data_IF_642002957129
#
_entry.id   IF_642002957129
#
_cell.length_a   1.000
_cell.length_b   1.000
_cell.length_c   1.000
_cell.angle_alpha   90.00
_cell.angle_beta   90.00
_cell.angle_gamma   90.00
#
_symmetry.space_group_name_H-M   'P 1'
#
loop_
_entity.id
_entity.type
_entity.pdbx_description
1 polymer ?
#
# COMPACT_ATOMS: atom_id res chain seq x y z
N UNK A 1 -7.24 7.36 -3.12
CA UNK A 1 -7.96 6.42 -2.20
C UNK A 1 -6.73 5.99 -1.41
N UNK A 2 -6.29 4.30 -2.30
CA UNK A 2 -5.23 3.89 -1.31
C UNK A 2 -3.91 4.60 -1.21
N UNK A 3 -3.73 5.61 -2.10
CA UNK A 3 -2.36 6.46 -1.21
C UNK A 3 -2.48 6.86 0.03
N UNK A 4 -3.84 7.68 0.15
CA UNK A 4 -4.39 8.55 1.07
C UNK A 4 -4.43 7.34 2.43
N UNK A 5 -4.98 5.96 2.53
CA UNK A 5 -5.42 4.74 3.31
C UNK A 5 -3.56 4.42 3.72
N UNK A 6 -2.69 4.26 2.81
CA UNK A 6 -1.74 4.50 3.15
C UNK A 6 -0.76 5.44 4.02
N UNK A 7 -1.37 6.42 4.03
CA UNK A 7 -0.59 7.64 4.62
C UNK A 7 -1.45 7.44 6.25
N UNK A 8 -2.58 7.36 6.46
CA UNK A 8 -3.62 7.13 7.68
C UNK A 8 -2.88 5.79 8.26
N UNK A 9 -2.29 5.01 7.79
CA UNK A 9 -2.18 3.85 8.64
C UNK A 9 -0.80 3.95 9.35
N UNK A 10 0.11 5.27 8.09
CA UNK A 10 1.42 5.33 9.23
C UNK A 10 1.28 6.02 10.28
N UNK A 11 0.04 7.15 10.52
CA UNK A 11 -0.23 7.91 11.59
C UNK A 11 -1.01 7.21 12.58
N UNK A 12 -2.06 6.42 11.77
CA UNK A 12 -2.47 5.50 12.95
C UNK A 12 -2.53 3.80 13.00
N UNK A 13 -1.03 3.70 13.72
CA UNK A 13 -0.30 2.58 13.61
C UNK A 13 -1.62 1.50 14.33
N UNK A 14 -2.24 2.02 15.31
CA UNK A 14 -3.28 0.91 15.99
C UNK A 14 -4.29 0.15 14.69
N UNK A 15 -4.29 0.52 13.48
CA UNK A 15 -4.99 0.20 12.59
C UNK A 15 -4.45 -1.09 12.24
N UNK A 16 -2.89 -1.33 12.08
CA UNK A 16 -2.02 -2.18 11.69
C UNK A 16 -1.74 -3.19 12.71
N UNK A 17 -1.77 -3.03 13.68
CA UNK A 17 -2.10 -3.98 14.80
C UNK A 17 -3.22 -5.52 14.60
N UNK A 18 -2.81 -5.91 14.51
CA UNK A 18 -3.92 -7.75 14.21
C UNK A 18 -4.94 -7.68 15.74
N UNK A 19 -5.09 -8.88 15.53
CA UNK A 19 -5.60 -9.24 16.57
C UNK A 19 -5.21 -9.46 18.00
N UNK A 20 -4.43 -8.95 18.31
CA UNK A 20 -3.29 -8.75 19.43
C UNK A 20 -3.01 -7.28 20.31
N UNK A 21 -3.71 -6.18 19.21
CA UNK A 21 -3.76 -5.30 20.75
C UNK A 21 -5.20 -5.30 21.46
N UNK A 22 -4.61 -4.72 22.64
CA UNK A 22 -5.28 -4.38 23.66
C UNK A 22 -5.98 -3.20 23.05
N UNK A 23 -6.62 -2.86 22.43
CA UNK A 23 -6.69 -1.58 21.70
C UNK A 23 -8.18 -1.13 21.92
N UNK A 24 -8.89 -0.37 22.58
CA UNK A 24 -10.44 0.01 22.50
C UNK A 24 -11.31 -0.44 21.23
N UNK A 25 -11.73 -0.98 20.82
CA UNK A 25 -12.99 -1.37 19.85
C UNK A 25 -13.71 -0.38 19.17
N UNK A 26 -14.25 0.50 20.55
CA UNK A 26 -15.18 1.89 19.99
C UNK A 26 -13.88 2.73 19.11
N UNK A 27 -12.56 2.94 19.49
CA UNK A 27 -11.65 3.91 18.83
C UNK A 27 -11.50 3.26 17.48
N UNK A 28 -11.39 2.13 17.49
CA UNK A 28 -10.82 1.50 16.40
C UNK A 28 -12.02 1.44 15.27
N UNK A 29 -13.10 1.45 16.22
CA UNK A 29 -14.23 1.82 14.90
C UNK A 29 -14.46 3.46 14.76
N UNK A 30 -14.07 4.19 15.93
CA UNK A 30 -14.24 5.42 15.20
C UNK A 30 -12.92 5.99 14.01
N UNK A 31 -12.16 5.36 14.59
CA UNK A 31 -10.75 5.29 13.22
C UNK A 31 -11.06 4.63 11.97
N UNK A 32 -12.08 4.21 11.55
CA UNK A 32 -12.41 3.09 10.41
C UNK A 32 -13.28 4.05 10.07
N UNK A 33 -14.53 4.98 10.44
CA UNK A 33 -15.91 5.46 10.36
C UNK A 33 -14.83 6.91 9.87
N UNK A 34 -14.16 7.69 10.60
CA UNK A 34 -13.35 8.78 9.73
C UNK A 34 -12.11 8.41 8.60
N UNK A 35 -11.82 7.28 8.54
CA UNK A 35 -11.37 6.67 7.12
C UNK A 35 -12.09 6.42 6.08
N UNK A 36 -13.34 5.93 6.06
CA UNK A 36 -14.31 5.93 5.48
C UNK A 36 -15.16 6.97 5.01
N UNK A 37 -15.55 8.02 5.95
CA UNK A 37 -15.76 8.88 5.54
C UNK A 37 -14.77 10.22 4.13
N UNK A 38 -13.60 10.11 4.33
CA UNK A 38 -12.56 10.38 4.07
C UNK A 38 -12.14 9.77 2.75
N UNK A 39 -12.41 8.57 2.48
CA UNK A 39 -12.31 7.95 1.45
C UNK A 39 -13.19 7.79 0.24
N UNK A 40 -14.55 8.48 1.38
CA UNK A 40 -15.75 8.45 -0.20
C UNK A 40 -15.69 9.95 -0.20
N UNK A 41 -15.36 11.02 0.48
CA UNK A 41 -15.28 12.06 -0.23
C UNK A 41 -13.96 12.43 -1.34
N UNK A 42 -13.20 11.51 -1.47
CA UNK A 42 -12.26 11.17 -3.10
C UNK A 42 -13.34 10.60 -4.05
N UNK A 43 -12.72 11.15 -5.22
CA UNK A 43 -13.17 10.43 -6.60
C UNK A 43 -13.31 8.97 -6.43
N UNK A 44 -14.26 8.74 -6.53
CA UNK A 44 -14.64 6.68 -6.72
C UNK A 44 -15.93 6.30 -5.40
N UNK A 45 -15.93 5.27 -5.83
CA UNK A 45 -17.10 4.40 -5.06
C UNK A 45 -17.48 4.33 -3.49
N UNK A 46 -18.52 5.31 -2.95
CA UNK A 46 -18.74 5.38 -1.56
C UNK A 46 -19.18 3.99 -0.93
N UNK A 47 -18.76 4.44 -0.12
CA UNK A 47 -18.67 2.51 0.86
C UNK A 47 -18.71 2.70 2.56
N UNK A 48 -19.84 2.28 3.07
CA UNK A 48 -19.38 1.81 4.48
C UNK A 48 -17.67 1.52 4.88
N UNK A 49 -17.74 1.85 6.33
CA UNK A 49 -16.88 1.66 6.87
C UNK A 49 -16.35 -0.26 6.77
N UNK A 50 -17.07 -1.11 7.36
CA UNK A 50 -17.11 -1.82 7.03
C UNK A 50 -16.71 -2.64 5.99
N UNK A 51 -17.27 -1.95 4.85
CA UNK A 51 -16.88 -2.67 3.12
C UNK A 51 -15.53 -1.84 2.84
N UNK A 52 -14.79 -0.81 3.48
CA UNK A 52 -13.77 -0.58 3.39
C UNK A 52 -12.71 -1.24 4.04
N UNK A 53 -13.18 -1.71 4.90
CA UNK A 53 -12.31 -2.43 6.19
C UNK A 53 -11.83 -3.85 4.90
N UNK A 54 -13.22 -4.91 4.55
CA UNK A 54 -13.15 -5.77 3.96
C UNK A 54 -12.00 -5.35 2.79
N UNK A 55 -12.68 -4.81 1.94
CA UNK A 55 -12.33 -3.91 -0.07
C UNK A 55 -10.54 -3.84 0.58
N UNK A 56 -9.65 -3.37 1.89
CA UNK A 56 -8.53 -2.57 2.10
C UNK A 56 -7.93 -4.26 2.53
N UNK A 57 -8.40 -5.11 3.41
CA UNK A 57 -7.51 -6.10 3.53
C UNK A 57 -7.54 -7.40 2.64
N UNK A 58 -8.72 -7.05 1.57
CA UNK A 58 -8.47 -8.06 0.09
C UNK A 58 -7.11 -7.61 -0.14
N UNK A 59 -7.11 -6.16 -0.52
CA UNK A 59 -6.21 -5.52 -1.59
C UNK A 59 -4.77 -5.85 -0.82
N UNK A 60 -4.53 -6.04 0.23
CA UNK A 60 -3.65 -5.91 1.30
C UNK A 60 -3.01 -7.51 0.69
N UNK A 61 -3.93 -8.44 1.14
CA UNK A 61 -3.70 -9.76 0.63
C UNK A 61 -3.14 -10.19 -0.29
N UNK A 62 -3.63 -9.24 -1.49
CA UNK A 62 -3.74 -9.38 -3.10
C UNK A 62 -1.52 -9.07 -3.22
N UNK A 63 -1.46 -8.01 -2.34
CA UNK A 63 0.11 -7.56 -2.29
C UNK A 63 0.80 -8.48 -1.70
N UNK A 64 0.66 -9.12 -0.60
CA UNK A 64 1.13 -10.14 0.13
C UNK A 64 1.56 -11.42 -0.65
N UNK A 65 0.41 -11.57 -1.52
CA UNK A 65 0.84 -12.78 -2.60
C UNK A 65 1.61 -12.04 -3.74
N UNK A 66 1.00 -11.32 -4.40
CA UNK A 66 2.34 -10.91 -5.03
C UNK A 66 3.76 -10.56 -4.92
N UNK A 67 4.16 -10.22 -3.56
CA UNK A 67 5.80 -10.01 -3.12
C UNK A 67 6.18 -11.44 -2.95
N UNK A 68 4.67 -12.73 -2.23
CA UNK A 68 5.92 -13.73 -2.18
C UNK A 68 6.32 -14.04 -3.37
N UNK A 69 5.22 -14.35 -4.60
CA UNK A 69 5.39 -14.75 -5.90
C UNK A 69 6.90 -14.43 -6.42
N UNK A 70 6.54 -13.32 -6.31
CA UNK A 70 8.00 -12.01 -6.60
C UNK A 70 9.25 -12.84 -6.36
N UNK A 71 9.10 -12.94 -4.49
CA UNK A 71 10.31 -13.57 -3.95
C UNK A 71 10.92 -15.35 -4.09
N UNK A 72 9.95 -15.49 -4.70
CA UNK A 72 9.49 -17.43 -5.25
C UNK A 72 10.31 -17.21 -6.78
N UNK A 73 10.00 -16.53 -7.26
CA UNK A 73 10.57 -16.34 -8.91
C UNK A 73 12.12 -15.71 -8.98
N UNK A 74 12.34 -14.90 -7.95
CA UNK A 74 14.02 -14.43 -7.60
C UNK A 74 15.12 -15.28 -7.15
N UNK A 75 14.41 -16.48 -6.52
CA UNK A 75 14.76 -17.66 -6.21
C UNK A 75 15.51 -18.51 -6.92
N UNK A 76 14.37 -18.56 -7.76
CA UNK A 76 14.81 -19.47 -9.33
C UNK A 76 15.42 -18.90 -10.42
N UNK A 77 15.48 -17.69 -10.01
CA UNK A 77 16.32 -16.84 -11.30
C UNK A 77 17.74 -17.17 -10.68
N UNK A 78 18.69 -17.31 -9.82
CA UNK A 78 19.94 -17.23 -9.07
C UNK A 78 20.36 -15.76 -8.98
N UNK A 79 18.81 -14.36 -9.37
CA UNK A 79 19.22 -13.29 -9.31
C UNK A 79 19.07 -12.80 -7.62
N UNK A 80 20.13 -12.51 -6.68
CA UNK A 80 20.52 -11.85 -5.54
C UNK A 80 20.21 -10.26 -6.26
N UNK A 81 19.08 -9.96 -5.88
CA UNK A 81 18.89 -8.55 -6.18
C UNK A 81 18.93 -7.80 -5.23
N UNK A 82 20.04 -6.96 -4.99
CA UNK A 82 20.07 -5.80 -4.03
C UNK A 82 19.34 -4.54 -3.45
N UNK A 83 18.35 -4.69 -4.49
CA UNK A 83 17.94 -3.09 -4.15
C UNK A 83 16.06 -3.34 -5.24
N UNK A 84 15.11 -4.22 -4.31
CA UNK A 84 13.69 -4.54 -4.15
C UNK A 84 13.64 -3.52 -3.02
N UNK A 85 13.94 -2.25 -2.98
CA UNK A 85 13.80 -1.01 -2.58
C UNK A 85 12.72 -0.12 -2.69
N UNK A 86 11.99 -0.29 -3.70
CA UNK A 86 10.38 -0.01 -4.14
C UNK A 86 9.86 -1.32 -3.07
N UNK A 87 9.75 -2.16 -2.94
CA UNK A 87 9.02 -2.95 -1.69
C UNK A 87 9.04 -3.06 -0.41
N UNK A 88 10.48 -2.15 0.31
CA UNK A 88 10.05 -1.86 1.62
C UNK A 88 8.67 -0.56 1.64
N UNK A 89 7.27 -1.23 1.65
CA UNK A 89 6.57 -1.54 2.08
C UNK A 89 6.84 -1.87 3.42
N UNK A 90 7.55 -0.92 4.82
CA UNK A 90 7.93 -1.40 5.47
C UNK A 90 6.76 -2.84 6.05
N UNK A 91 7.13 -3.80 6.11
CA UNK A 91 6.31 -4.75 7.09
C UNK A 91 5.68 -4.47 8.58
N UNK A 92 5.54 -3.58 9.09
CA UNK A 92 5.23 -3.88 10.49
C UNK A 92 4.44 -4.81 10.60
N UNK A 93 4.90 -6.28 10.09
CA UNK A 93 4.43 -7.39 10.78
C UNK A 93 5.30 -7.49 11.38
N UNK A 94 4.37 -7.46 12.74
CA UNK A 94 5.35 -8.23 14.14
C UNK A 94 5.55 -9.53 13.01
N UNK A 95 6.93 -9.45 13.30
CA UNK A 95 7.78 -10.92 13.95
C UNK A 95 6.99 -11.25 14.51
N UNK A 96 6.93 -12.61 14.06
CA UNK A 96 6.51 -13.84 15.47
C UNK A 96 7.69 -14.12 15.98
N UNK A 97 7.00 -13.45 17.04
CA UNK A 97 8.26 -13.51 18.48
C UNK A 97 8.47 -14.84 18.55
N UNK A 98 9.47 -15.48 18.46
CA UNK A 98 9.98 -16.96 18.75
C UNK A 98 9.30 -17.26 19.95
N UNK A 99 8.23 -18.25 19.83
CA UNK A 99 7.83 -18.79 20.40
C UNK A 99 8.54 -19.03 21.60
N UNK A 100 8.56 -18.97 23.03
CA UNK A 100 9.33 -18.99 23.79
C UNK A 100 9.26 -20.54 24.24
N UNK A 101 10.89 -21.34 23.95
CA UNK A 101 11.03 -22.75 24.39
C UNK A 101 9.90 -23.52 25.94
N UNK A 102 9.43 -24.26 25.41
CA UNK A 102 8.55 -24.64 26.70
C UNK A 102 9.55 -25.20 27.53
N UNK A 103 9.65 -23.98 28.88
CA UNK A 103 10.43 -24.09 30.18
C UNK A 103 9.97 -25.29 31.23
N UNK A 104 10.88 -26.27 31.63
CA UNK A 104 9.73 -27.26 32.46
C UNK A 104 9.02 -26.73 33.89
N UNK A 105 8.13 -26.84 33.86
CA UNK A 105 7.51 -27.67 35.44
C UNK A 105 8.18 -26.47 36.85
N UNK A 106 7.16 -25.87 37.08
CA UNK A 106 7.08 -25.69 38.69
C UNK A 106 5.83 -25.77 39.18
N UNK A 107 5.74 -27.01 40.43
CA UNK A 107 4.39 -27.87 40.94
C UNK A 107 4.18 -26.60 42.28
N UNK A 108 3.21 -26.74 42.62
CA UNK A 108 2.28 -26.72 43.73
C UNK A 108 1.31 -25.52 43.18
N UNK A 109 0.03 -25.06 44.08
CA UNK A 109 -1.14 -25.96 44.59
C UNK A 109 -2.00 -25.06 45.30
N UNK A 110 -3.51 -25.67 44.74
CA UNK A 110 -4.47 -25.50 46.24
C UNK A 110 -5.52 -24.00 45.36
N UNK A 111 -6.64 -24.90 44.99
CA UNK A 111 -8.01 -24.46 45.27
C UNK A 111 -8.51 -23.54 46.01
N UNK A 112 -10.24 -22.89 46.15
CA UNK A 112 -11.21 -24.00 45.39
C UNK A 112 -11.91 -22.89 44.38
N UNK A 113 -12.76 -23.07 44.06
CA UNK A 113 -13.73 -23.18 43.17
C UNK A 113 -15.24 -22.42 44.75
N UNK A 114 -16.52 -22.07 44.23
CA UNK A 114 -17.55 -22.51 42.64
C UNK A 114 -18.47 -21.92 42.01
N UNK A 115 -19.39 -22.55 41.37
CA UNK A 115 -20.87 -22.59 40.88
C UNK A 115 -20.81 -21.54 39.19
N UNK A 116 -21.03 -22.25 37.99
CA UNK A 116 -22.16 -23.08 37.96
C UNK A 116 -23.34 -22.52 36.71
N UNK A 117 -23.09 -23.11 35.62
CA UNK A 117 -24.00 -22.65 34.33
C UNK A 117 -25.03 -21.70 34.10
N UNK A 118 -25.52 -21.66 33.18
CA UNK A 118 -25.71 -22.56 31.80
C UNK A 118 -25.68 -22.21 30.14
N UNK A 119 -25.38 -22.88 29.34
CA UNK A 119 -25.53 -22.46 28.01
C UNK A 119 -27.04 -22.86 27.48
N UNK A 120 -27.23 -22.06 26.10
CA UNK A 120 -27.86 -22.66 25.16
C UNK A 120 -27.44 -23.02 23.52
N UNK A 121 -27.15 -23.91 22.98
CA UNK A 121 -27.93 -24.55 22.17
C UNK A 121 -28.38 -23.37 20.53
N UNK A 122 -27.80 -24.21 19.64
CA UNK A 122 -28.56 -24.70 17.83
C UNK A 122 -28.89 -22.86 17.40
N UNK A 123 -28.40 -22.54 16.28
CA UNK A 123 -29.21 -23.19 14.84
C UNK A 123 -28.23 -23.01 13.58
N UNK A 124 -27.79 -23.68 12.74
CA UNK A 124 -27.61 -24.25 11.58
C UNK A 124 -28.05 -23.50 10.50
N UNK A 125 -27.72 -23.54 9.51
CA UNK A 125 -28.48 -23.39 7.82
C UNK A 125 -27.43 -21.96 7.47
N UNK A 126 -27.09 -21.92 6.09
CA UNK A 126 -27.18 -22.14 5.14
C UNK A 126 -26.24 -21.71 4.09
N UNK A 127 -26.19 -22.87 3.23
CA UNK A 127 -25.54 -22.37 1.58
C UNK A 127 -24.59 -22.29 1.36
N UNK A 128 -23.92 -22.90 0.58
CA UNK A 128 -22.72 -22.83 -0.23
C UNK A 128 -23.26 -22.61 -1.67
N UNK A 129 -23.24 -21.67 -2.56
CA UNK A 129 -23.64 -21.26 -3.68
C UNK A 129 -22.60 -21.43 -4.63
N UNK A 130 -22.03 -22.88 -5.40
CA UNK A 130 -21.35 -23.49 -5.90
C UNK A 130 -21.80 -22.44 -7.56
N UNK A 131 -21.25 -21.61 -8.44
CA UNK A 131 -21.51 -21.06 -9.19
C UNK A 131 -21.31 -22.03 -10.58
N UNK A 132 -22.16 -21.84 -11.91
CA UNK A 132 -22.75 -22.87 -12.48
C UNK A 132 -21.50 -23.34 -13.48
N UNK A 133 -20.83 -24.14 -13.56
CA UNK A 133 -20.05 -24.48 -14.72
C UNK A 133 -20.40 -24.34 -15.95
N UNK A 134 -20.13 -23.30 -16.45
CA UNK A 134 -20.50 -23.13 -17.95
C UNK A 134 -19.82 -23.85 -19.15
N UNK A 135 -20.88 -24.93 -19.35
CA UNK A 135 -20.41 -26.53 -19.94
C UNK A 135 -19.74 -25.53 -21.71
N UNK A 136 -18.79 -25.19 -22.10
CA UNK A 136 -18.53 -24.95 -23.81
C UNK A 136 -18.94 -26.08 -24.62
N UNK A 137 -19.66 -24.83 -25.63
CA UNK A 137 -19.99 -26.42 -26.98
C UNK A 137 -19.25 -26.58 -27.39
N UNK A 138 -19.04 -28.24 -27.37
CA UNK A 138 -17.85 -28.59 -28.40
C UNK A 138 -18.68 -28.79 -30.11
N UNK A 139 -18.04 -28.15 -31.07
CA UNK A 139 -18.99 -27.69 -32.51
C UNK A 139 -18.57 -29.44 -32.64
N UNK A 140 -19.64 -30.22 -32.74
CA UNK A 140 -19.86 -31.39 -33.87
C UNK A 140 -19.45 -30.84 -35.24
N UNK A 141 -18.44 -31.35 -36.14
CA UNK A 141 -17.87 -31.04 -37.41
C UNK A 141 -18.35 -32.45 -37.63
N UNK A 142 -19.80 -32.75 -38.27
CA UNK A 142 -19.75 -33.75 -39.39
C UNK A 142 -19.39 -32.97 -40.52
N UNK A 143 -18.33 -33.46 -41.10
CA UNK A 143 -18.09 -33.14 -42.37
C UNK A 143 -17.87 -34.64 -43.23
N UNK A 144 -18.94 -34.86 -43.81
CA UNK A 144 -19.11 -35.59 -44.90
C UNK A 144 -17.70 -36.23 -46.18
N UNK A 145 -16.87 -37.44 -45.89
CA UNK A 145 -16.20 -37.22 -46.51
C UNK A 145 -16.66 -37.41 -48.61
N UNK A 146 -15.76 -36.94 -48.85
CA UNK A 146 -16.41 -36.78 -51.08
C UNK A 146 -14.69 -36.11 -50.82
N UNK A 147 -14.74 -37.99 -51.42
CA UNK A 147 -13.38 -37.60 -51.71
C UNK A 147 -13.09 -37.20 -53.38
N UNK A 148 -12.87 -35.67 -53.19
CA UNK A 148 -12.09 -34.96 -54.40
C UNK A 148 -10.96 -34.68 -54.35
N UNK A 149 -9.94 -34.94 -55.67
CA UNK A 149 -9.11 -35.12 -56.14
C UNK A 149 -7.88 -33.95 -55.39
N UNK A 150 -6.93 -33.50 -55.21
CA UNK A 150 -5.92 -32.70 -54.54
C UNK A 150 -5.33 -31.87 -55.58
N UNK A 151 -5.78 -31.03 -55.62
CA UNK A 151 -5.47 -29.87 -56.59
C UNK A 151 -4.32 -29.02 -55.94
N UNK A 152 -3.43 -28.52 -56.15
CA UNK A 152 -2.12 -28.08 -55.91
C UNK A 152 -2.16 -26.95 -54.87
N UNK A 153 -3.06 -27.24 -53.81
CA UNK A 153 -3.35 -26.13 -52.76
C UNK A 153 -1.88 -25.54 -52.18
N UNK A 154 -0.90 -26.14 -52.02
CA UNK A 154 0.34 -25.69 -51.39
C UNK A 154 0.95 -24.24 -51.79
N UNK A 155 0.74 -24.29 -53.06
CA UNK A 155 1.99 -22.50 -53.40
C UNK A 155 0.77 -21.36 -52.58
N UNK A 156 -0.38 -21.17 -52.39
CA UNK A 156 -1.40 -20.25 -51.82
C UNK A 156 -1.06 -20.09 -50.31
N UNK A 157 -0.33 -21.13 -49.16
CA UNK A 157 -0.38 -21.27 -48.42
C UNK A 157 1.20 -20.56 -47.85
N UNK A 158 2.03 -20.96 -48.28
CA UNK A 158 3.57 -19.98 -48.40
C UNK A 158 2.86 -18.43 -48.64
N UNK A 159 2.14 -18.09 -49.45
CA UNK A 159 2.03 -16.70 -49.42
C UNK A 159 1.63 -15.98 -48.49
N UNK A 160 0.31 -16.65 -47.55
CA UNK A 160 -0.09 -16.24 -46.24
C UNK A 160 0.79 -15.57 -45.23
N UNK A 161 1.85 -17.32 -45.23
CA UNK A 161 2.69 -17.45 -43.87
C UNK A 161 3.73 -16.30 -44.19
N UNK A 162 3.76 -15.98 -45.74
CA UNK A 162 5.23 -14.69 -45.61
C UNK A 162 4.75 -13.35 -44.77
N UNK A 163 3.31 -13.07 -46.17
CA UNK A 163 2.71 -12.06 -45.11
C UNK A 163 2.16 -12.00 -43.92
N UNK A 164 2.16 -13.09 -43.14
CA UNK A 164 2.05 -13.00 -41.83
C UNK A 164 3.10 -12.79 -40.50
N UNK A 165 4.12 -12.93 -41.83
CA UNK A 165 5.87 -12.74 -40.78
C UNK A 165 6.17 -11.26 -41.17
N UNK A 166 5.65 -10.80 -42.27
CA UNK A 166 6.13 -9.22 -42.60
C UNK A 166 4.86 -8.49 -41.52
N UNK A 167 3.94 -8.96 -41.32
CA UNK A 167 3.06 -8.24 -40.23
C UNK A 167 3.38 -8.31 -38.67
N UNK A 168 4.05 -9.38 -38.48
CA UNK A 168 4.32 -9.62 -37.33
C UNK A 168 5.60 -8.87 -36.78
N UNK A 169 6.47 -8.97 -38.42
CA UNK A 169 8.16 -8.17 -37.56
C UNK A 169 7.47 -6.18 -37.81
N UNK A 170 6.57 -5.58 -38.53
CA UNK A 170 6.17 -4.79 -38.16
C UNK A 170 5.45 -4.28 -36.80
N UNK A 171 4.55 -5.35 -36.53
CA UNK A 171 4.31 -5.33 -34.73
C UNK A 171 5.30 -5.08 -33.80
N UNK A 172 6.45 -6.13 -34.02
CA UNK A 172 7.60 -5.68 -33.25
C UNK A 172 8.32 -4.81 -33.31
N UNK A 173 9.19 -3.82 -34.43
CA UNK A 173 9.15 -2.83 -34.53
C UNK A 173 8.13 -1.72 -33.79
N UNK A 174 7.15 -1.83 -34.06
CA UNK A 174 6.33 -0.95 -33.31
C UNK A 174 6.03 -0.98 -31.78
N UNK A 175 6.53 -2.27 -30.86
CA UNK A 175 6.93 -2.65 -29.94
C UNK A 175 8.31 -1.83 -28.98
N UNK A 176 8.96 -1.61 -29.95
CA UNK A 176 10.28 -1.50 -29.69
C UNK A 176 9.87 0.15 -29.81
N UNK A 177 9.76 0.77 -30.62
CA UNK A 177 9.35 1.90 -31.09
C UNK A 177 8.95 2.45 -29.39
N UNK A 178 7.59 1.66 -28.95
CA UNK A 178 6.81 2.50 -27.89
C UNK A 178 7.79 2.21 -26.52
N UNK A 179 8.63 0.96 -26.81
CA UNK A 179 9.23 0.87 -25.27
C UNK A 179 10.58 1.99 -25.62
N UNK A 180 10.86 2.21 -26.51
CA UNK A 180 11.86 3.17 -26.34
C UNK A 180 11.40 4.86 -26.22
N UNK A 181 10.06 5.36 -26.57
CA UNK A 181 9.22 6.33 -25.84
C UNK A 181 9.18 6.29 -24.51
N UNK A 182 8.59 5.13 -24.27
CA UNK A 182 8.94 5.36 -22.74
C UNK A 182 9.68 5.31 -21.74
N UNK A 183 11.08 4.92 -22.32
CA UNK A 183 11.84 5.35 -21.58
C UNK A 183 12.55 6.80 -21.84
N UNK A 184 12.22 7.13 -22.81
CA UNK A 184 13.17 8.71 -22.81
C UNK A 184 11.61 9.46 -21.71
N UNK A 185 10.71 8.87 -22.11
CA UNK A 185 9.67 9.93 -21.19
C UNK A 185 10.31 10.27 -19.49
N UNK A 186 10.43 8.36 -18.88
CA UNK A 186 11.06 8.03 -18.05
C UNK A 186 12.35 9.01 -17.61
N UNK A 187 13.37 9.44 -18.81
CA UNK A 187 14.32 10.07 -18.29
C UNK A 187 14.13 11.58 -18.39
N UNK A 188 12.61 12.13 -19.03
CA UNK A 188 12.22 13.59 -18.70
C UNK A 188 12.03 13.60 -17.40
N UNK A 189 10.92 13.19 -16.90
CA UNK A 189 9.98 13.00 -15.77
C UNK A 189 11.60 13.07 -14.74
N UNK A 190 12.32 11.98 -14.80
CA UNK A 190 13.59 12.18 -14.05
C UNK A 190 14.37 13.33 -13.85
N UNK A 191 14.62 14.07 -15.07
CA UNK A 191 15.05 15.63 -15.35
C UNK A 191 14.26 16.77 -14.13
N UNK A 192 12.63 16.49 -14.10
CA UNK A 192 11.45 17.36 -14.04
C UNK A 192 11.71 17.04 -12.40
N UNK A 193 11.78 15.99 -12.15
CA UNK A 193 12.43 15.60 -10.35
C UNK A 193 13.10 16.34 -9.86
N UNK A 194 14.58 16.20 -10.22
CA UNK A 194 16.12 16.84 -10.27
C UNK A 194 15.84 18.33 -9.73
N UNK A 195 14.88 18.35 -10.78
CA UNK A 195 14.89 20.25 -10.84
C UNK A 195 13.87 20.85 -9.52
N UNK A 196 13.11 20.44 -9.10
CA UNK A 196 11.92 20.72 -8.43
C UNK A 196 12.66 20.27 -7.01
N UNK A 197 13.48 19.25 -6.77
CA UNK A 197 14.56 18.86 -5.21
C UNK A 197 15.31 20.12 -5.71
N UNK A 198 16.33 20.29 -6.19
CA UNK A 198 17.05 21.33 -6.24
C UNK A 198 16.24 23.06 -6.28
N UNK A 199 14.84 23.36 -6.27
CA UNK A 199 14.42 24.41 -6.46
C UNK A 199 13.99 24.37 -4.66
N UNK A 200 13.03 22.69 -4.00
CA UNK A 200 12.79 23.03 -2.85
C UNK A 200 13.98 23.30 -2.05
N UNK A 201 15.25 22.78 -2.47
CA UNK A 201 16.23 23.26 -1.42
C UNK A 201 16.45 24.60 -1.81
N UNK A 202 16.29 25.31 -2.26
CA UNK A 202 16.86 27.04 -2.39
C UNK A 202 15.81 27.54 -1.65
N UNK A 203 14.45 27.32 -1.79
CA UNK A 203 13.49 27.92 -0.97
C UNK A 203 13.94 27.33 0.45
N UNK A 204 14.24 25.92 0.73
CA UNK A 204 14.24 25.85 2.16
C UNK A 204 15.50 26.53 2.75
N UNK A 205 16.49 26.86 2.19
CA UNK A 205 17.45 27.76 2.52
C UNK A 205 16.76 29.41 2.52
N UNK A 206 16.11 29.48 1.91
CA UNK A 206 15.60 31.38 1.82
C UNK A 206 14.89 31.32 3.26
N UNK A 207 13.62 30.19 3.22
CA UNK A 207 12.80 30.22 4.60
C UNK A 207 13.97 30.28 5.93
N UNK A 208 15.20 29.21 5.80
CA UNK A 208 15.82 29.29 7.07
C UNK A 208 16.70 30.42 7.39
N UNK A 209 17.15 31.15 6.72
CA UNK A 209 17.94 32.28 6.53
C UNK A 209 16.70 34.07 7.06
N UNK A 210 15.37 33.84 6.77
CA UNK A 210 14.58 34.58 6.84
C UNK A 210 14.19 33.84 8.61
N UNK A 211 14.03 32.86 8.95
CA UNK A 211 14.33 32.59 10.90
C UNK A 211 15.52 33.06 11.25
N UNK A 212 16.48 32.12 10.62
CA UNK A 212 17.91 33.18 11.29
C UNK A 212 17.59 34.44 11.71
N UNK A 213 17.04 35.19 10.25
CA UNK A 213 17.19 36.99 11.02
C UNK A 213 16.26 37.10 11.91
N UNK A 214 14.86 36.62 11.92
CA UNK A 214 13.54 37.07 12.69
C UNK A 214 14.67 36.15 14.16
N UNK A 215 14.96 35.72 14.39
CA UNK A 215 15.13 34.95 16.08
C UNK A 215 16.36 36.22 16.23
N UNK A 216 17.37 37.02 15.17
CA UNK A 216 17.84 37.98 15.62
C UNK A 216 17.16 39.23 16.21
N UNK A 217 15.89 39.17 15.69
CA UNK A 217 15.32 40.41 15.66
C UNK A 217 14.25 39.98 16.92
N UNK A 218 13.70 39.06 17.33
CA UNK A 218 13.54 38.19 18.81
C UNK A 218 14.38 38.43 20.01
N UNK A 219 15.51 38.09 19.46
CA UNK A 219 16.43 38.30 20.64
C UNK A 219 16.78 39.80 21.04
N UNK A 220 16.79 40.83 20.00
CA UNK A 220 17.43 42.33 20.55
C UNK A 220 15.36 42.88 21.35
N UNK A 221 14.26 41.95 20.75
CA UNK A 221 13.18 42.54 21.52
C UNK A 221 13.27 42.12 22.56
N UNK A 222 13.74 40.82 22.90
CA UNK A 222 13.37 40.35 24.29
C UNK A 222 14.55 41.13 25.44
N UNK A 223 15.85 41.28 24.57
CA UNK A 223 16.79 42.00 25.01
C UNK A 223 16.27 43.76 26.07
N UNK A 224 15.36 44.13 25.38
CA UNK A 224 14.89 45.45 25.69
C UNK A 224 13.88 45.17 26.04
N UNK A 225 12.75 44.37 26.46
CA UNK A 225 11.98 44.15 27.21
C UNK A 225 12.39 43.85 28.61
N UNK A 226 13.62 42.70 28.50
CA UNK A 226 14.04 42.91 29.79
C UNK A 226 14.71 44.11 30.65
N UNK A 227 15.46 45.09 29.57
CA UNK A 227 15.97 46.04 30.39
C UNK A 227 15.27 47.33 30.50
N UNK A 228 13.79 47.23 30.26
CA UNK A 228 12.88 48.10 30.68
C UNK A 228 12.21 47.55 31.48
N UNK A 229 11.42 46.16 32.14
CA UNK A 229 11.30 45.37 33.31
C UNK A 229 12.61 45.65 34.59
N UNK A 230 13.99 46.03 34.53
CA UNK A 230 14.66 46.55 35.03
C UNK A 230 14.16 47.85 35.67
N UNK A 231 13.80 48.92 34.61
CA UNK A 231 13.89 50.06 34.95
C UNK A 231 12.53 49.97 36.01
N UNK A 232 11.57 49.83 35.54
CA UNK A 232 9.86 49.79 36.14
C UNK A 232 10.51 49.08 37.40
N UNK A 233 11.32 47.94 37.80
CA UNK A 233 11.10 47.46 38.99
C UNK A 233 11.91 48.68 39.69
N UNK A 234 12.98 49.19 39.45
CA UNK A 234 13.55 49.66 39.97
C UNK A 234 12.65 51.21 40.45
N UNK A 235 11.76 52.02 39.68
CA UNK A 235 10.94 52.96 39.46
C UNK A 235 10.18 52.52 41.11
N UNK A 236 9.08 51.23 40.90
CA UNK A 236 8.62 50.69 41.63
C UNK A 236 9.39 51.08 43.16
N UNK A 237 10.47 50.46 43.41
CA UNK A 237 11.12 50.62 45.13
C UNK A 237 11.84 51.53 45.18
N UNK A 238 11.33 53.07 44.12
CA UNK A 238 11.83 54.44 44.46
C UNK A 238 10.43 54.61 45.16
N UNK A 239 9.33 54.58 44.15
CA UNK A 239 7.57 54.82 45.01
C UNK A 239 7.40 54.56 46.64
N UNK A 240 7.90 53.03 46.79
CA UNK A 240 7.17 52.65 47.69
C UNK A 240 8.44 53.16 48.95
N UNK A 241 9.17 54.15 49.43
CA UNK A 241 10.06 54.96 50.05
C UNK A 241 9.85 56.05 50.36
#
# INVERSE_FOLDING_TARGET
>A
QLHYYTMFCKQHPELQRGKRSSTNPQALQMLWSELAETLNALRGPTRTATKWKKTLMHWKNQLRSRARKFKADAKIAGIDHPKLSILKFEYITTDPVPSPAPSPSRVSASDPAPALAPSPSKTATSSATSPPIRHSPTPSISTSIVSEAPKPAGVKMLGAVLKKIDANKRREEQVIALQQKILEQNEQLTGVLKQMARERRKEQQRVAKQNHQMTKVLSQVTKALTATTIVLNKLEKKLNK
#
